data_IF_261345569420
#
_entry.id   IF_261345569420
#
_cell.length_a   1.000
_cell.length_b   1.000
_cell.length_c   1.000
_cell.angle_alpha   90.00
_cell.angle_beta   90.00
_cell.angle_gamma   90.00
#
_symmetry.space_group_name_H-M   'P 1'
#
loop_
_entity.id
_entity.type
_entity.pdbx_description
1 polymer ?
#
# COMPACT_ATOMS: atom_id res chain seq x y z
N UNK A 1 -5.40 -9.50 20.05
CA UNK A 1 -5.74 -10.79 19.37
C UNK A 1 -6.55 -10.87 18.30
N UNK A 2 -7.13 -9.83 17.17
CA UNK A 2 -7.70 -9.76 16.31
C UNK A 2 -6.87 -9.65 14.83
N UNK A 3 -6.16 -11.27 14.82
CA UNK A 3 -5.67 -11.25 13.51
C UNK A 3 -6.23 -12.10 12.44
N UNK A 4 -7.68 -12.65 12.25
CA UNK A 4 -8.54 -13.55 12.31
C UNK A 4 -9.39 -12.44 11.62
N UNK A 5 -9.32 -11.43 11.25
CA UNK A 5 -10.17 -10.57 10.10
C UNK A 5 -9.84 -11.59 9.06
N UNK A 6 -10.45 -12.59 8.24
CA UNK A 6 -11.10 -13.52 7.15
C UNK A 6 -9.98 -12.59 6.16
N UNK A 7 -9.13 -13.36 5.59
CA UNK A 7 -7.88 -12.56 4.48
C UNK A 7 -8.75 -12.16 3.41
N UNK A 8 -9.88 -12.71 2.86
CA UNK A 8 -11.18 -11.99 2.30
C UNK A 8 -11.48 -10.33 2.65
N UNK A 9 -11.63 -10.29 3.97
CA UNK A 9 -12.13 -9.56 4.49
C UNK A 9 -11.08 -8.00 4.70
N UNK A 10 -9.66 -8.55 4.60
CA UNK A 10 -8.65 -7.31 4.29
C UNK A 10 -8.71 -7.31 2.81
N UNK A 11 -8.81 -8.20 1.78
CA UNK A 11 -8.55 -8.13 0.68
C UNK A 11 -9.77 -6.72 -0.09
N UNK A 12 -10.99 -7.59 0.04
CA UNK A 12 -12.10 -6.38 0.25
C UNK A 12 -11.61 -4.62 0.59
N UNK A 13 -11.14 -4.62 1.38
CA UNK A 13 -11.05 -3.33 1.81
C UNK A 13 -9.70 -2.94 1.13
N UNK A 14 -8.71 -3.72 1.51
CA UNK A 14 -7.65 -3.04 -0.24
C UNK A 14 -8.08 -2.55 -1.58
N UNK A 15 -9.34 -3.75 -1.99
CA UNK A 15 -9.50 -3.10 -3.39
C UNK A 15 -10.56 -1.80 -2.95
N UNK A 16 -10.62 -1.87 -1.71
CA UNK A 16 -11.98 -0.23 -1.56
C UNK A 16 -10.71 0.86 -1.65
N UNK A 17 -9.76 0.71 -0.88
CA UNK A 17 -8.83 1.69 -0.97
C UNK A 17 -8.25 1.96 -2.44
N UNK A 18 -7.99 0.98 -2.97
CA UNK A 18 -7.42 1.09 -4.49
C UNK A 18 -8.16 1.76 -4.81
N UNK A 19 -9.90 1.46 -4.90
CA UNK A 19 -10.98 2.27 -5.95
C UNK A 19 -10.88 3.87 -5.49
N UNK A 20 -10.71 3.57 -3.95
CA UNK A 20 -11.14 5.35 -3.57
C UNK A 20 -9.72 5.98 -4.02
N UNK A 21 -8.56 5.47 -4.09
CA UNK A 21 -7.38 5.66 -4.43
C UNK A 21 -7.51 6.07 -6.27
N UNK A 22 -7.98 5.46 -6.82
CA UNK A 22 -7.77 5.28 -8.49
C UNK A 22 -8.78 6.96 -8.62
N UNK A 23 -10.16 6.80 -7.72
CA UNK A 23 -10.79 7.53 -8.36
C UNK A 23 -10.36 9.11 -7.12
N UNK A 24 -9.64 8.91 -6.77
CA UNK A 24 -8.30 10.89 -6.33
C UNK A 24 -7.60 10.36 -6.86
N UNK A 25 -7.26 9.33 -8.01
CA UNK A 25 -5.59 9.56 -8.90
C UNK A 25 -5.80 10.52 -10.35
N UNK A 26 -6.37 11.34 -10.68
CA UNK A 26 -6.40 12.58 -11.05
C UNK A 26 -5.62 13.60 -10.20
N UNK A 27 -5.36 13.64 -9.02
CA UNK A 27 -4.49 14.45 -7.96
C UNK A 27 -3.18 13.92 -7.57
N UNK A 28 -3.23 12.02 -7.60
CA UNK A 28 -2.02 11.87 -6.80
C UNK A 28 -1.00 11.55 -7.82
N UNK A 29 0.07 11.91 -8.09
CA UNK A 29 1.23 11.47 -9.16
C UNK A 29 1.90 9.85 -8.40
N UNK A 30 2.47 9.93 -9.95
CA UNK A 30 2.69 7.96 -9.78
C UNK A 30 3.63 8.08 -8.97
N UNK A 31 4.54 8.99 -8.51
CA UNK A 31 5.62 9.04 -7.40
C UNK A 31 5.24 8.76 -6.24
N UNK A 32 4.38 9.55 -6.05
CA UNK A 32 3.14 9.54 -4.21
C UNK A 32 2.46 8.34 -4.39
N UNK A 33 1.89 7.62 -5.26
CA UNK A 33 1.28 6.77 -5.55
C UNK A 33 2.17 5.34 -4.66
N UNK A 34 3.05 5.04 -5.38
CA UNK A 34 4.47 4.55 -5.23
C UNK A 34 4.96 4.70 -3.73
N UNK A 35 4.84 5.64 -3.11
CA UNK A 35 5.40 6.03 -1.72
C UNK A 35 4.50 5.54 -0.68
N UNK A 36 3.13 5.62 -1.16
CA UNK A 36 2.12 5.51 -0.16
C UNK A 36 2.30 3.92 -0.02
N UNK A 37 2.13 3.25 -1.09
CA UNK A 37 2.55 1.44 -1.38
C UNK A 37 3.25 1.30 -0.73
N UNK A 38 4.74 1.65 -0.47
CA UNK A 38 5.71 1.24 0.00
C UNK A 38 5.94 1.52 1.34
N UNK A 39 4.59 2.36 2.03
CA UNK A 39 4.69 3.08 3.50
C UNK A 39 3.44 1.87 4.07
N UNK A 40 2.93 1.27 3.20
CA UNK A 40 2.03 0.60 3.28
C UNK A 40 2.03 -1.38 3.66
N UNK A 41 3.23 -1.06 3.16
CA UNK A 41 3.63 -3.08 3.42
C UNK A 41 4.15 -3.32 5.00
N UNK A 42 4.02 -4.58 5.42
CA UNK A 42 4.69 -5.05 6.44
C UNK A 42 6.15 -4.71 6.21
N UNK A 43 6.49 -4.57 7.98
CA UNK A 43 7.54 -3.95 8.14
C UNK A 43 9.09 -5.17 7.79
N UNK A 44 8.43 -5.99 6.95
CA UNK A 44 9.38 -7.87 6.98
C UNK A 44 9.93 -6.87 5.61
N UNK A 45 8.99 -6.40 4.84
CA UNK A 45 9.76 -5.53 3.46
C UNK A 45 10.59 -3.73 3.69
N UNK A 46 10.65 -3.80 4.57
CA UNK A 46 11.52 -2.47 4.70
C UNK A 46 12.58 -2.34 4.14
N UNK A 47 13.91 -3.51 4.26
CA UNK A 47 14.68 -3.49 3.54
C UNK A 47 14.48 -3.54 1.83
N UNK A 48 13.46 -3.80 1.34
CA UNK A 48 13.35 -3.83 -0.22
C UNK A 48 12.59 -2.03 -0.01
N UNK A 49 11.45 -1.72 0.77
CA UNK A 49 11.43 -0.28 0.63
C UNK A 49 12.66 0.47 0.48
N UNK A 50 13.62 0.43 1.38
CA UNK A 50 15.11 1.32 1.34
C UNK A 50 15.36 1.21 0.10
N UNK A 51 15.85 -0.08 -0.28
CA UNK A 51 16.52 -0.28 -1.58
C UNK A 51 15.74 0.24 -2.68
N UNK A 52 14.28 0.34 -3.05
CA UNK A 52 13.18 1.17 -3.59
C UNK A 52 13.62 2.87 -3.65
N UNK A 53 13.10 3.02 -2.72
CA UNK A 53 13.29 4.24 -1.88
C UNK A 53 14.20 5.24 -1.92
N UNK A 54 15.85 4.77 -1.66
CA UNK A 54 17.37 5.14 -1.56
C UNK A 54 17.85 4.75 -2.73
N UNK A 55 17.53 3.48 -3.81
CA UNK A 55 18.44 3.42 -5.00
C UNK A 55 19.57 2.60 -4.68
N UNK A 56 19.63 2.02 -2.82
CA UNK A 56 21.12 1.41 -2.35
C UNK A 56 21.47 -0.04 -3.46
#
# INVERSE_FOLDING_TARGET
>A
MQEDKNVDENLDKFNKLVIELENIREKINNEDQAIILLNSLPSIYNQLCDIIKYGM
#
